data_IF_044021517860
#
_entry.id   IF_044021517860
#
_cell.length_a   1.000
_cell.length_b   1.000
_cell.length_c   1.000
_cell.angle_alpha   90.00
_cell.angle_beta   90.00
_cell.angle_gamma   90.00
#
_symmetry.space_group_name_H-M   'P 1'
#
loop_
_entity.id
_entity.type
_entity.pdbx_description
1 polymer ?
#
# COMPACT_ATOMS: atom_id res chain seq x y z
N UNK A 1 40.90 -4.64 4.91
CA UNK A 1 39.52 -5.16 5.90
C UNK A 1 38.14 -4.48 4.79
N UNK A 2 37.71 -5.11 3.85
CA UNK A 2 36.94 -5.41 2.84
C UNK A 2 35.85 -4.84 3.41
N UNK A 3 35.51 -3.76 3.05
CA UNK A 3 33.72 -2.95 3.52
C UNK A 3 32.96 -3.23 2.31
N UNK A 4 32.07 -4.51 2.11
CA UNK A 4 31.18 -4.80 1.23
C UNK A 4 29.61 -3.79 1.94
N UNK A 5 29.21 -2.55 0.94
CA UNK A 5 28.20 -2.11 1.24
C UNK A 5 27.29 -1.92 -0.17
N UNK A 6 26.09 -2.83 0.27
CA UNK A 6 24.84 -3.40 -0.56
C UNK A 6 23.41 -2.29 -0.26
N UNK A 7 23.25 -1.45 -1.73
CA UNK A 7 22.25 -0.86 -1.62
C UNK A 7 20.97 -1.43 -1.73
N UNK A 8 20.07 -1.66 -0.92
CA UNK A 8 18.61 -2.32 -1.18
C UNK A 8 17.37 -1.02 -1.32
N UNK A 9 16.99 -1.90 -2.57
CA UNK A 9 15.74 -0.97 -2.95
C UNK A 9 14.86 -1.48 -2.13
N UNK A 10 13.52 -0.24 -2.10
CA UNK A 10 12.61 -0.50 -1.33
C UNK A 10 11.68 -1.59 -1.53
N UNK A 11 11.31 -2.16 -2.40
CA UNK A 11 10.64 -3.37 -2.97
C UNK A 11 11.15 -5.24 -2.28
N UNK A 12 12.17 -5.09 -1.86
CA UNK A 12 12.46 -6.06 -1.64
C UNK A 12 12.41 -6.33 0.24
N UNK A 13 11.66 -5.06 0.92
CA UNK A 13 11.78 -4.59 2.40
C UNK A 13 13.14 -4.49 2.74
N UNK A 14 13.52 -5.22 4.62
CA UNK A 14 14.99 -4.36 5.20
C UNK A 14 15.25 -6.00 5.28
N UNK A 15 14.90 -7.12 5.13
CA UNK A 15 15.82 -8.30 5.19
C UNK A 15 17.02 -8.69 4.69
N UNK A 16 17.39 -8.34 3.67
CA UNK A 16 18.96 -7.86 3.10
C UNK A 16 19.62 -7.49 4.27
N UNK A 17 19.64 -6.63 4.55
CA UNK A 17 20.19 -5.34 5.83
C UNK A 17 20.10 -6.38 7.17
N UNK A 18 19.24 -7.02 7.61
CA UNK A 18 19.18 -7.55 8.61
C UNK A 18 20.46 -9.05 8.69
N UNK A 19 20.39 -9.61 7.24
CA UNK A 19 21.33 -10.52 7.33
C UNK A 19 22.45 -10.26 6.89
N UNK A 20 23.06 -9.02 6.54
CA UNK A 20 24.02 -8.42 6.32
C UNK A 20 24.64 -8.33 7.46
N UNK A 21 24.16 -7.79 8.51
CA UNK A 21 24.02 -7.34 9.66
C UNK A 21 24.70 -8.69 10.83
N UNK A 22 23.98 -9.75 10.58
CA UNK A 22 23.82 -11.09 10.88
C UNK A 22 25.32 -11.77 10.55
N UNK A 23 25.67 -11.30 9.51
CA UNK A 23 26.92 -11.89 8.99
C UNK A 23 28.18 -11.55 9.30
N UNK A 24 27.75 -10.24 10.40
CA UNK A 24 28.46 -9.21 10.76
C UNK A 24 29.78 -8.55 9.60
N UNK A 25 28.68 -8.14 8.60
CA UNK A 25 29.01 -7.12 7.40
C UNK A 25 28.54 -5.51 7.67
N UNK A 26 29.11 -4.64 8.13
CA UNK A 26 28.52 -3.68 8.30
C UNK A 26 27.87 -3.29 6.86
N UNK A 27 26.32 -2.52 6.94
CA UNK A 27 25.65 -2.52 5.80
C UNK A 27 25.01 -0.91 6.38
N UNK A 28 24.80 -0.19 5.52
CA UNK A 28 24.01 1.11 5.28
C UNK A 28 23.15 1.51 4.16
N UNK A 29 21.87 1.58 4.70
CA UNK A 29 20.85 1.48 3.46
C UNK A 29 21.03 3.43 2.82
N UNK A 30 20.85 3.73 1.75
CA UNK A 30 20.75 4.93 1.12
C UNK A 30 19.37 5.33 0.65
N UNK A 31 18.69 6.50 0.62
CA UNK A 31 17.60 6.50 -0.04
C UNK A 31 18.40 6.92 -1.90
N UNK A 32 17.05 6.00 -2.70
CA UNK A 32 17.69 6.28 -4.33
C UNK A 32 18.39 8.08 -4.81
N UNK A 33 16.76 8.86 -3.77
CA UNK A 33 16.68 10.19 -4.38
C UNK A 33 17.66 11.04 -4.20
N UNK A 34 18.52 10.81 -2.77
CA UNK A 34 19.96 11.84 -2.25
C UNK A 34 20.82 11.46 -2.85
N UNK A 35 21.11 10.48 -3.86
CA UNK A 35 22.89 9.88 -4.68
C UNK A 35 22.61 10.47 -5.61
N UNK A 36 23.69 11.31 -5.85
CA UNK A 36 24.11 12.55 -6.57
C UNK A 36 24.40 11.55 -7.73
N UNK A 37 23.63 12.46 -9.08
CA UNK A 37 23.84 11.32 -10.04
C UNK A 37 23.84 12.55 -11.60
N UNK A 38 24.75 12.37 -12.39
CA UNK A 38 25.63 12.99 -13.75
C UNK A 38 24.24 12.71 -14.84
N UNK A 39 23.89 14.17 -14.80
CA UNK A 39 22.41 13.93 -16.19
C UNK A 39 22.88 13.33 -17.65
N UNK A 40 24.50 13.22 -17.66
CA UNK A 40 25.31 12.23 -19.04
C UNK A 40 25.14 11.15 -18.56
N UNK A 41 25.20 10.54 -17.88
CA UNK A 41 25.33 8.83 -17.39
C UNK A 41 23.75 8.17 -17.48
N UNK A 42 24.09 7.58 -18.28
CA UNK A 42 22.72 6.84 -19.09
C UNK A 42 22.78 5.83 -19.15
N UNK A 43 24.21 4.91 -19.04
CA UNK A 43 24.28 3.82 -19.38
C UNK A 43 24.71 3.19 -17.49
N UNK A 44 23.44 2.59 -17.32
CA UNK A 44 23.57 1.56 -16.10
C UNK A 44 24.22 0.18 -16.00
N UNK A 45 25.29 0.26 -15.59
CA UNK A 45 25.62 -1.41 -15.02
C UNK A 45 26.37 -1.41 -14.02
N UNK A 46 25.72 -2.33 -13.09
CA UNK A 46 26.08 -2.84 -11.86
C UNK A 46 27.43 -2.11 -11.39
N UNK A 47 28.56 -2.50 -11.72
CA UNK A 47 30.26 -2.13 -12.00
C UNK A 47 30.29 -0.66 -11.73
N UNK A 48 29.93 0.10 -12.43
CA UNK A 48 30.02 1.61 -12.34
C UNK A 48 29.35 2.03 -11.00
N UNK A 49 27.67 1.55 -10.96
CA UNK A 49 26.95 1.68 -9.70
C UNK A 49 27.78 1.63 -8.19
N UNK A 50 28.53 0.13 -8.55
CA UNK A 50 29.50 -0.03 -7.49
C UNK A 50 30.47 0.91 -7.03
N UNK A 51 31.71 1.39 -8.18
CA UNK A 51 32.50 2.57 -8.12
C UNK A 51 32.10 3.97 -7.35
N UNK A 52 30.62 3.91 -7.99
CA UNK A 52 30.55 5.34 -7.72
C UNK A 52 29.78 5.46 -6.02
N UNK A 53 28.96 4.40 -5.64
CA UNK A 53 28.58 4.05 -4.57
C UNK A 53 30.02 3.78 -3.64
N UNK A 54 31.09 3.34 -4.10
CA UNK A 54 32.21 3.58 -3.04
C UNK A 54 32.91 4.31 -3.41
N UNK A 55 32.90 5.44 -4.30
CA UNK A 55 33.30 6.61 -4.30
C UNK A 55 32.61 7.56 -2.91
N UNK A 56 31.38 7.77 -2.98
CA UNK A 56 30.57 8.42 -2.46
C UNK A 56 30.89 8.04 -0.87
N UNK A 57 30.61 6.27 -0.52
CA UNK A 57 30.58 6.34 1.01
C UNK A 57 31.78 6.74 1.39
N UNK A 58 33.31 6.80 0.76
CA UNK A 58 34.97 6.88 1.30
C UNK A 58 34.77 8.60 1.54
N UNK A 59 33.93 9.70 0.99
CA UNK A 59 33.80 10.77 0.87
C UNK A 59 32.73 10.76 1.98
N UNK A 60 32.27 10.26 2.77
CA UNK A 60 31.13 10.56 3.34
C UNK A 60 30.10 11.28 3.14
N UNK A 61 29.62 11.20 1.54
CA UNK A 61 28.84 12.05 0.76
C UNK A 61 27.30 11.03 0.80
N UNK A 62 27.06 10.16 1.85
CA UNK A 62 26.44 8.90 1.38
C UNK A 62 25.39 9.34 3.16
N UNK A 63 24.10 9.64 3.21
CA UNK A 63 23.59 9.82 3.96
C UNK A 63 22.32 8.39 4.54
N UNK A 64 22.95 7.84 5.24
CA UNK A 64 21.89 6.44 5.95
C UNK A 64 20.96 6.92 5.96
N UNK A 65 19.96 6.19 5.46
CA UNK A 65 18.56 6.23 6.43
C UNK A 65 17.97 5.47 7.01
N UNK A 66 17.46 5.84 8.44
CA UNK A 66 16.89 4.82 9.39
C UNK A 66 15.72 3.69 8.81
N UNK A 67 16.34 2.72 9.19
CA UNK A 67 15.63 1.46 9.10
C UNK A 67 14.49 0.94 9.74
N UNK A 68 13.50 0.33 10.05
CA UNK A 68 12.50 -0.08 10.33
C UNK A 68 12.84 -0.77 11.21
N UNK A 69 12.60 -1.54 12.23
CA UNK A 69 12.88 -2.74 13.00
C UNK A 69 11.51 -3.65 12.54
N UNK A 70 11.58 -4.99 12.58
CA UNK A 70 10.20 -5.82 12.47
C UNK A 70 8.79 -5.50 13.29
N UNK A 71 8.84 -4.54 14.08
CA UNK A 71 7.31 -3.74 14.28
C UNK A 71 7.09 -3.05 13.93
N UNK A 72 7.89 -1.61 13.50
CA UNK A 72 7.84 -1.21 12.62
C UNK A 72 7.40 -1.34 11.20
N UNK A 73 8.16 -2.64 10.71
CA UNK A 73 7.53 -3.25 9.44
C UNK A 73 5.80 -3.59 9.42
N UNK A 74 5.80 -4.54 10.81
CA UNK A 74 4.33 -5.06 10.58
C UNK A 74 3.27 -4.15 10.52
N UNK A 75 3.75 -2.52 11.74
CA UNK A 75 3.03 -1.54 11.57
C UNK A 75 2.38 -0.87 9.99
N UNK A 76 3.44 -0.54 9.46
CA UNK A 76 3.52 -0.17 8.13
C UNK A 76 2.52 -1.17 6.89
N UNK A 77 2.54 -2.90 7.05
CA UNK A 77 2.09 -3.33 6.66
C UNK A 77 0.39 -3.17 6.68
N UNK A 78 0.00 -3.18 8.37
CA UNK A 78 -1.22 -3.18 8.58
C UNK A 78 -1.48 -1.78 7.53
N UNK A 79 -1.14 -0.54 8.00
CA UNK A 79 -1.70 0.70 7.27
C UNK A 79 -1.61 0.35 6.06
N UNK A 80 -0.54 -0.09 4.80
CA UNK A 80 -0.89 -0.98 3.38
C UNK A 80 -1.99 -1.70 3.46
N UNK A 81 -2.18 -2.51 3.87
CA UNK A 81 -3.28 -3.39 4.41
C UNK A 81 -4.57 -2.59 4.20
N UNK A 82 -5.04 -1.83 5.08
CA UNK A 82 -5.78 -1.00 5.00
C UNK A 82 -5.96 0.34 3.80
N UNK A 83 -5.22 0.96 3.77
CA UNK A 83 -5.12 1.52 2.16
C UNK A 83 -6.06 0.70 1.36
N UNK A 84 -5.12 -0.56 1.07
CA UNK A 84 -5.74 -1.69 -0.06
C UNK A 84 -7.01 -1.61 -0.36
N UNK A 85 -7.49 -1.99 1.01
CA UNK A 85 -9.26 -2.53 1.56
C UNK A 85 -10.01 -1.32 1.51
N UNK A 86 -9.74 0.01 1.85
CA UNK A 86 -10.10 1.13 1.58
C UNK A 86 -10.39 1.36 -0.12
N UNK A 87 -9.48 1.35 -0.79
CA UNK A 87 -9.86 1.20 -2.26
C UNK A 87 -10.40 0.04 -3.31
N UNK A 88 -10.38 -1.33 -2.51
CA UNK A 88 -11.14 -1.95 -2.82
C UNK A 88 -12.70 -1.47 -2.64
N UNK A 89 -13.24 -0.83 -1.50
CA UNK A 89 -14.53 -0.84 -1.16
C UNK A 89 -14.80 0.43 -1.63
N UNK A 90 -13.67 1.31 -2.24
CA UNK A 90 -13.94 2.63 -2.98
C UNK A 90 -14.80 1.73 -4.98
N UNK A 91 -13.71 1.34 -4.91
CA UNK A 91 -13.80 0.41 -6.39
C UNK A 91 -15.34 -0.39 -6.28
N UNK A 92 -15.82 -1.56 -5.38
CA UNK A 92 -17.02 -2.30 -4.93
C UNK A 92 -17.82 -1.22 -5.35
N UNK A 93 -18.18 -0.09 -4.79
CA UNK A 93 -18.96 1.13 -4.60
C UNK A 93 -19.10 1.65 -6.40
N UNK A 94 -17.69 2.08 -6.75
CA UNK A 94 -18.05 2.75 -8.29
C UNK A 94 -18.17 1.74 -8.91
N UNK A 95 -18.56 0.19 -8.87
CA UNK A 95 -18.96 -0.65 -9.71
C UNK A 95 -20.49 -1.11 -9.53
N UNK A 96 -20.58 -0.83 -8.29
CA UNK A 96 -22.34 -0.86 -8.35
C UNK A 96 -23.04 0.12 -8.97
N UNK A 97 -22.62 1.65 -8.40
CA UNK A 97 -23.15 2.43 -8.99
C UNK A 97 -23.12 2.57 -10.60
N UNK A 98 -21.94 1.78 -11.11
CA UNK A 98 -22.17 1.55 -12.69
C UNK A 98 -22.86 0.86 -13.15
N UNK A 99 -22.97 -0.10 -12.84
CA UNK A 99 -24.28 -0.96 -12.72
C UNK A 99 -25.88 -0.61 -12.57
N UNK A 100 -26.04 -0.34 -11.75
CA UNK A 100 -27.20 0.94 -11.41
C UNK A 100 -27.60 1.72 -12.74
N UNK A 101 -26.69 2.29 -13.28
CA UNK A 101 -26.52 3.94 -13.31
C UNK A 101 -27.00 2.87 -15.28
N UNK A 102 -25.98 1.63 -15.39
CA UNK A 102 -26.45 0.96 -17.29
C UNK A 102 -27.82 0.98 -17.21
N UNK A 103 -28.67 0.01 -16.18
CA UNK A 103 -29.94 0.32 -15.72
C UNK A 103 -30.86 0.92 -15.80
N UNK A 104 -29.92 2.55 -15.84
CA UNK A 104 -31.25 3.28 -15.59
C UNK A 104 -31.85 3.93 -14.26
N UNK A 105 -30.99 3.57 -13.49
CA UNK A 105 -31.41 3.46 -11.79
C UNK A 105 -30.18 4.29 -11.30
N UNK A 106 -30.82 5.66 -10.76
CA UNK A 106 -30.08 6.72 -10.08
C UNK A 106 -31.17 7.10 -8.45
N UNK A 107 -30.61 6.91 -7.23
CA UNK A 107 -30.99 7.84 -6.19
C UNK A 107 -30.73 9.16 -6.51
N UNK A 108 -32.07 10.01 -6.61
CA UNK A 108 -32.18 11.55 -6.63
C UNK A 108 -32.29 11.83 -5.16
N UNK A 109 -31.94 12.71 -5.12
CA UNK A 109 -32.05 14.21 -3.85
C UNK A 109 -31.21 13.64 -3.06
N UNK A 110 -30.42 12.74 -2.78
CA UNK A 110 -29.74 12.24 -1.39
C UNK A 110 -27.76 11.91 -2.30
N UNK A 111 -27.31 12.12 -1.57
CA UNK A 111 -26.08 11.15 -1.23
C UNK A 111 -26.19 9.94 -1.03
N UNK A 112 -24.82 9.16 -2.35
CA UNK A 112 -24.32 8.01 -1.99
C UNK A 112 -24.05 7.67 -0.71
N UNK A 113 -24.36 6.19 -0.92
CA UNK A 113 -23.59 5.36 1.02
C UNK A 113 -24.33 5.86 2.31
N UNK A 114 -25.10 6.80 2.10
CA UNK A 114 -26.18 7.00 3.05
C UNK A 114 -27.11 6.15 3.57
N UNK A 115 -27.31 5.72 5.07
CA UNK A 115 -28.72 5.58 5.13
C UNK A 115 -30.13 4.89 4.44
N UNK A 116 -30.20 6.32 3.65
CA UNK A 116 -31.23 6.36 2.99
C UNK A 116 -30.86 5.42 1.74
N UNK A 117 -29.18 5.89 0.96
CA UNK A 117 -29.34 5.05 0.26
C UNK A 117 -29.28 3.95 0.13
N UNK A 118 -28.97 3.27 1.43
CA UNK A 118 -29.03 1.92 1.66
C UNK A 118 -30.08 1.08 1.09
N UNK A 119 -31.14 2.27 1.93
CA UNK A 119 -33.04 1.38 2.22
C UNK A 119 -33.27 1.80 0.63
N UNK A 120 -33.05 2.36 -0.24
CA UNK A 120 -32.97 2.54 -1.52
C UNK A 120 -32.56 1.79 -2.34
N UNK A 121 -31.58 1.37 -2.48
CA UNK A 121 -30.71 0.19 -2.88
C UNK A 121 -31.38 -1.19 -2.28
N UNK A 122 -31.96 -1.25 -1.05
CA UNK A 122 -32.86 -2.97 -0.58
C UNK A 122 -33.91 -2.81 -1.75
N UNK A 123 -35.31 -1.84 -1.80
CA UNK A 123 -36.20 -1.51 -2.77
C UNK A 123 -36.11 -2.04 -4.07
N UNK A 124 -34.28 -1.83 -4.60
CA UNK A 124 -34.04 -2.26 -5.92
C UNK A 124 -34.56 -3.37 -6.09
N UNK A 125 -35.33 -3.78 -6.97
CA UNK A 125 -35.65 -5.18 -7.92
C UNK A 125 -35.70 -4.94 -9.31
N UNK A 126 -34.57 -6.60 -9.89
CA UNK A 126 -35.19 -6.99 -11.46
C UNK A 126 -35.46 -7.91 -11.67
N UNK A 127 -36.22 -7.78 -12.95
CA UNK A 127 -37.14 -9.05 -13.49
C UNK A 127 -36.48 -9.97 -13.84
N UNK A 128 -34.73 -9.69 -14.04
CA UNK A 128 -34.40 -10.60 -14.76
C UNK A 128 -33.10 -11.22 -13.61
N UNK A 129 -33.16 -12.71 -13.29
CA UNK A 129 -32.70 -13.01 -11.90
C UNK A 129 -31.19 -12.94 -11.78
N UNK A 130 -30.62 -13.03 -13.30
CA UNK A 130 -28.87 -12.45 -13.51
C UNK A 130 -29.38 -11.15 -12.98
N UNK A 131 -29.72 -10.25 -13.33
CA UNK A 131 -29.49 -8.98 -12.74
C UNK A 131 -29.61 -8.60 -11.10
N UNK A 132 -30.74 -9.56 -10.78
CA UNK A 132 -31.05 -9.20 -8.84
C UNK A 132 -29.82 -10.10 -8.50
N UNK A 133 -29.35 -11.34 -9.05
CA UNK A 133 -27.52 -12.07 -8.41
C UNK A 133 -26.84 -10.77 -7.95
N UNK A 134 -26.88 -10.39 -9.32
CA UNK A 134 -25.46 -9.52 -9.20
C UNK A 134 -25.59 -8.48 -8.26
N UNK A 135 -27.02 -7.55 -8.47
CA UNK A 135 -27.31 -6.73 -7.27
C UNK A 135 -26.90 -6.89 -5.85
N UNK A 136 -27.19 -8.24 -5.38
CA UNK A 136 -26.94 -8.78 -4.16
C UNK A 136 -25.60 -9.15 -3.69
N UNK A 137 -24.44 -9.87 -5.01
CA UNK A 137 -22.99 -9.74 -4.72
C UNK A 137 -22.32 -8.63 -4.81
N UNK A 138 -22.99 -7.64 -5.39
CA UNK A 138 -22.01 -6.25 -5.30
C UNK A 138 -22.50 -5.53 -4.43
N UNK A 139 -23.96 -5.48 -3.57
CA UNK A 139 -23.86 -5.47 -2.03
C UNK A 139 -23.30 -6.18 -0.87
N UNK A 140 -23.06 -7.67 -0.97
CA UNK A 140 -22.27 -8.20 -0.16
C UNK A 140 -20.76 -7.67 -0.64
N UNK A 141 -20.44 -7.69 -1.28
CA UNK A 141 -18.53 -7.36 -1.78
C UNK A 141 -18.55 -5.83 -0.99
N UNK A 142 -19.32 -4.89 -1.01
CA UNK A 142 -19.26 -3.64 -0.09
C UNK A 142 -19.43 -3.85 1.21
N UNK A 143 -20.15 -4.52 1.67
CA UNK A 143 -20.60 -5.27 3.30
C UNK A 143 -19.14 -5.63 3.65
N UNK A 144 -18.81 -6.57 2.83
CA UNK A 144 -17.60 -7.18 3.41
C UNK A 144 -16.04 -6.55 3.40
N UNK A 145 -16.17 -5.68 2.57
CA UNK A 145 -15.31 -4.57 2.14
C UNK A 145 -14.74 -3.21 3.74
N UNK A 146 -16.31 -2.94 3.67
CA UNK A 146 -16.21 -2.55 4.76
C UNK A 146 -15.96 -3.06 5.94
N UNK A 147 -16.59 -4.34 6.38
CA UNK A 147 -15.88 -4.69 7.31
C UNK A 147 -14.45 -5.13 7.41
N UNK A 148 -13.63 -5.50 6.28
CA UNK A 148 -12.50 -5.59 6.51
C UNK A 148 -12.03 -4.40 6.72
N UNK A 149 -12.26 -3.15 6.57
CA UNK A 149 -12.29 -2.06 6.93
C UNK A 149 -12.18 -1.69 7.62
N UNK A 150 -12.87 -1.85 8.83
CA UNK A 150 -13.65 -1.60 10.25
C UNK A 150 -12.52 -3.01 10.81
N UNK A 151 -12.09 -3.85 10.36
CA UNK A 151 -11.59 -4.67 11.40
C UNK A 151 -9.93 -4.07 11.20
N UNK A 152 -9.18 -3.28 9.90
CA UNK A 152 -8.37 -3.10 9.95
C UNK A 152 -7.94 -1.68 11.00
N UNK A 153 -9.19 -1.07 11.02
CA UNK A 153 -8.94 0.34 11.36
C UNK A 153 -9.47 0.03 13.28
N UNK A 154 -10.12 -0.82 13.60
CA UNK A 154 -10.12 -1.85 14.96
C UNK A 154 -8.33 -1.77 15.19
N UNK A 155 -7.98 -2.63 14.43
CA UNK A 155 -6.37 -3.11 15.03
C UNK A 155 -5.38 -1.84 14.88
N UNK A 156 -5.38 -1.18 13.88
CA UNK A 156 -4.93 0.08 14.07
C UNK A 156 -4.81 1.23 15.30
N UNK A 157 -6.24 0.86 15.80
CA UNK A 157 -6.36 1.60 17.41
C UNK A 157 -5.73 0.84 18.23
N UNK A 158 -5.59 -0.27 18.45
CA UNK A 158 -5.28 -0.97 19.18
C UNK A 158 -3.49 -0.87 19.57
N UNK A 159 -2.76 -0.57 18.22
CA UNK A 159 -1.95 -0.48 17.69
C UNK A 159 -1.58 0.73 18.35
N UNK A 160 -1.68 1.57 18.26
CA UNK A 160 -1.96 3.08 18.54
C UNK A 160 -1.65 3.14 20.00
N UNK A 161 -3.00 2.87 20.33
CA UNK A 161 -3.28 2.60 22.43
C UNK A 161 -1.29 1.84 22.98
N UNK A 162 -1.25 1.25 22.49
CA UNK A 162 0.11 -0.07 22.64
C UNK A 162 1.07 1.18 22.98
N UNK A 163 1.42 2.05 22.42
CA UNK A 163 2.42 2.52 22.26
C UNK A 163 2.28 4.08 23.01
N UNK A 164 1.63 4.35 23.64
CA UNK A 164 1.53 5.45 24.70
C UNK A 164 1.54 5.07 25.83
#
# INVERSE_FOLDING_TARGET
MWHSTAAIRQASGYGIHRQMLGLGVNCSVVASSVIPRKPAERVKTDRRDAEMLARLLRSSALTAIWIPDPAHEAMRDLVRSRRQTRQDLVASRQMLLGFLLRHGRKCTGRSNWTKAHWRWLGNQAFEIPHQQFILGESIRRIEEAQQRCNRLDAMLGEALYQRL
#
